data_IF_752269188773
#
_entry.id   IF_752269188773
#
_cell.length_a   1.000
_cell.length_b   1.000
_cell.length_c   1.000
_cell.angle_alpha   90.00
_cell.angle_beta   90.00
_cell.angle_gamma   90.00
#
_symmetry.space_group_name_H-M   'P 1'
#
loop_
_entity.id
_entity.type
_entity.pdbx_description
1 polymer ?
#
# COMPACT_ATOMS: atom_id res chain seq x y z
N UNK A 1 -17.27 -24.77 -34.28
CA UNK A 1 -16.93 -26.34 -34.06
C UNK A 1 -15.26 -25.81 -34.07
N UNK A 2 -14.40 -24.75 -34.27
CA UNK A 2 -13.09 -24.41 -34.29
C UNK A 2 -13.00 -23.84 -32.57
N UNK A 3 -13.60 -23.95 -31.80
CA UNK A 3 -13.28 -23.28 -30.48
C UNK A 3 -13.03 -24.35 -29.29
N UNK A 4 -13.70 -25.60 -29.49
CA UNK A 4 -13.44 -26.91 -29.19
C UNK A 4 -12.41 -28.21 -29.41
N UNK A 5 -11.56 -27.70 -30.30
CA UNK A 5 -9.79 -27.94 -30.23
C UNK A 5 -8.92 -27.15 -29.69
N UNK A 6 -9.13 -25.60 -29.67
CA UNK A 6 -8.30 -25.09 -29.35
C UNK A 6 -7.60 -25.31 -27.74
N UNK A 7 -8.35 -25.99 -26.80
CA UNK A 7 -8.23 -26.37 -25.48
C UNK A 7 -8.37 -27.87 -24.71
N UNK A 8 -7.90 -28.32 -26.19
CA UNK A 8 -8.03 -30.26 -25.82
C UNK A 8 -6.52 -30.76 -27.01
N UNK A 9 -5.24 -30.20 -27.40
CA UNK A 9 -4.09 -30.33 -28.15
C UNK A 9 -3.55 -30.46 -27.19
N UNK A 10 -3.14 -32.01 -26.86
CA UNK A 10 -2.15 -32.48 -25.62
C UNK A 10 -0.24 -31.58 -25.78
N UNK A 11 0.00 -31.44 -26.97
CA UNK A 11 1.03 -30.43 -27.49
C UNK A 11 0.99 -29.28 -26.44
N UNK A 12 -0.20 -28.27 -26.80
CA UNK A 12 -0.68 -27.10 -26.07
C UNK A 12 -0.67 -26.88 -24.88
N UNK A 13 -1.34 -28.47 -24.48
CA UNK A 13 -1.52 -28.61 -22.67
C UNK A 13 0.15 -28.70 -22.84
N UNK A 14 0.78 -29.24 -22.46
CA UNK A 14 2.15 -29.73 -22.20
C UNK A 14 3.47 -28.61 -22.28
N UNK A 15 3.12 -27.69 -23.32
CA UNK A 15 3.72 -26.33 -23.42
C UNK A 15 3.62 -25.45 -22.26
N UNK A 16 1.90 -25.28 -22.26
CA UNK A 16 1.24 -24.46 -21.06
C UNK A 16 1.79 -24.46 -20.14
N UNK A 17 2.15 -25.93 -19.22
CA UNK A 17 2.35 -26.44 -18.38
C UNK A 17 3.59 -26.41 -18.44
N UNK A 18 4.55 -26.66 -19.35
CA UNK A 18 6.08 -26.12 -19.01
C UNK A 18 6.23 -25.38 -18.65
N UNK A 19 5.39 -23.83 -18.79
CA UNK A 19 5.26 -22.25 -19.37
C UNK A 19 5.36 -22.15 -17.91
N UNK A 20 3.91 -22.58 -17.60
CA UNK A 20 3.63 -22.37 -15.92
C UNK A 20 4.43 -22.96 -14.89
N UNK A 21 5.15 -24.10 -14.91
CA UNK A 21 6.32 -24.20 -13.99
C UNK A 21 7.40 -23.54 -14.12
N UNK A 22 8.06 -22.95 -15.82
CA UNK A 22 9.28 -22.30 -15.16
C UNK A 22 9.07 -21.05 -15.46
N UNK A 23 7.66 -20.21 -14.97
CA UNK A 23 7.53 -19.17 -14.28
C UNK A 23 7.48 -18.90 -12.97
N UNK A 24 7.00 -20.07 -12.62
CA UNK A 24 6.40 -20.00 -11.04
C UNK A 24 7.75 -19.53 -10.43
N UNK A 25 9.12 -19.26 -9.95
CA UNK A 25 10.30 -19.63 -9.58
C UNK A 25 10.56 -17.92 -10.05
N UNK A 26 10.86 -17.11 -11.22
CA UNK A 26 10.97 -15.69 -11.44
C UNK A 26 10.06 -14.63 -10.72
N UNK A 27 8.47 -15.30 -10.52
CA UNK A 27 7.36 -14.62 -9.93
C UNK A 27 7.55 -15.16 -8.56
N UNK A 28 7.98 -15.85 -7.91
CA UNK A 28 7.99 -16.33 -6.52
C UNK A 28 9.13 -15.21 -6.26
N UNK A 29 10.07 -14.92 -6.88
CA UNK A 29 11.53 -14.12 -6.76
C UNK A 29 11.37 -12.71 -6.99
N UNK A 30 10.84 -12.37 -7.94
CA UNK A 30 9.84 -10.98 -8.45
C UNK A 30 8.98 -10.35 -6.86
N UNK A 31 8.06 -11.08 -6.50
CA UNK A 31 6.99 -10.89 -4.92
C UNK A 31 7.53 -11.11 -3.85
N UNK A 32 8.67 -11.93 -3.58
CA UNK A 32 9.85 -11.46 -2.44
C UNK A 32 10.89 -10.72 -2.40
N UNK A 33 11.22 -10.56 -3.59
CA UNK A 33 12.19 -9.33 -3.51
C UNK A 33 12.18 -8.25 -3.83
N UNK A 34 11.14 -7.68 -4.28
CA UNK A 34 10.71 -6.37 -4.68
C UNK A 34 9.19 -5.93 -4.42
N UNK A 35 8.49 -6.69 -4.27
CA UNK A 35 7.14 -6.97 -4.17
C UNK A 35 6.58 -6.79 -2.66
N UNK A 36 6.87 -7.49 -1.99
CA UNK A 36 6.48 -7.00 -0.66
C UNK A 36 7.98 -6.19 0.35
N UNK A 37 8.89 -6.52 -0.25
CA UNK A 37 9.71 -5.06 0.64
C UNK A 37 9.70 -4.23 -0.19
N UNK A 38 9.16 -3.54 -0.96
CA UNK A 38 8.26 -1.98 -1.57
C UNK A 38 7.39 -2.05 -1.19
N UNK A 39 6.26 -3.10 -0.70
CA UNK A 39 5.14 -2.51 -0.07
C UNK A 39 5.56 -2.23 1.67
N UNK A 40 6.21 -2.83 1.68
CA UNK A 40 7.02 -3.05 3.47
C UNK A 40 7.42 -1.76 3.39
N UNK A 41 8.18 -1.43 3.00
CA UNK A 41 9.07 -0.53 2.70
C UNK A 41 8.49 1.30 2.80
N UNK A 42 7.66 1.43 1.75
CA UNK A 42 6.99 2.51 1.41
C UNK A 42 5.73 2.45 2.59
N UNK A 43 5.06 1.76 3.08
CA UNK A 43 4.63 1.73 4.32
C UNK A 43 5.16 2.34 5.34
N UNK A 44 5.82 1.50 6.03
CA UNK A 44 6.40 2.36 6.99
C UNK A 44 7.06 3.92 7.12
N UNK A 45 7.41 4.40 5.69
CA UNK A 45 7.40 5.45 5.05
C UNK A 45 6.57 6.51 5.38
N UNK A 46 5.58 5.78 4.35
CA UNK A 46 4.04 6.14 4.69
C UNK A 46 3.21 6.23 5.92
N UNK A 47 3.59 5.61 6.82
CA UNK A 47 2.96 5.83 8.08
C UNK A 47 3.25 6.91 8.94
N UNK A 48 5.11 7.46 8.75
CA UNK A 48 5.40 8.00 9.85
C UNK A 48 5.26 9.62 8.80
N UNK A 49 4.98 9.90 7.31
CA UNK A 49 4.52 10.83 6.87
C UNK A 49 3.24 10.89 7.15
N UNK A 50 2.33 10.17 7.33
CA UNK A 50 1.09 10.04 7.70
C UNK A 50 0.08 10.61 9.09
N UNK A 51 1.42 10.12 9.97
CA UNK A 51 1.49 10.86 11.65
C UNK A 51 1.28 11.98 11.46
N UNK A 52 2.82 12.45 11.21
CA UNK A 52 3.06 14.05 10.57
C UNK A 52 1.83 14.78 9.95
N UNK A 53 1.32 14.33 9.10
CA UNK A 53 0.42 14.96 8.57
C UNK A 53 -1.01 15.24 9.15
N UNK A 54 -1.07 13.98 9.55
CA UNK A 54 -2.31 13.84 10.70
C UNK A 54 -2.32 14.97 11.75
N UNK A 55 -1.09 14.98 12.46
CA UNK A 55 -0.78 15.74 13.50
C UNK A 55 -0.67 17.50 13.20
N UNK A 56 -0.20 17.46 11.35
CA UNK A 56 -0.45 19.31 11.33
C UNK A 56 -1.75 19.27 11.03
N UNK A 57 -2.46 18.64 10.68
CA UNK A 57 -3.92 18.77 10.29
C UNK A 57 -4.63 19.16 11.31
N UNK A 58 -4.39 18.78 12.77
CA UNK A 58 -5.15 19.17 14.33
C UNK A 58 -4.30 20.07 14.95
N UNK A 59 -2.85 20.36 14.23
CA UNK A 59 -2.15 21.47 14.84
C UNK A 59 -3.32 22.87 14.83
N UNK A 60 -2.89 23.78 15.81
CA UNK A 60 -3.56 25.34 16.18
C UNK A 60 -2.99 26.45 14.72
N UNK A 61 -1.65 25.65 14.37
CA UNK A 61 -1.08 26.87 13.32
C UNK A 61 -1.41 26.58 11.79
N UNK A 62 -2.25 27.54 11.07
CA UNK A 62 -3.36 27.71 10.42
C UNK A 62 -2.44 27.64 9.13
N UNK A 63 -0.93 27.67 8.67
CA UNK A 63 -0.12 27.68 7.92
C UNK A 63 0.04 26.07 7.81
N UNK A 64 0.36 25.42 8.64
CA UNK A 64 0.81 23.92 9.06
C UNK A 64 -0.53 22.99 8.28
N UNK A 65 -1.84 23.47 8.89
CA UNK A 65 -2.93 22.80 8.46
C UNK A 65 -3.60 23.38 6.85
N UNK A 66 -3.05 24.45 6.41
CA UNK A 66 -3.13 24.60 4.79
C UNK A 66 -1.94 23.61 4.08
N UNK A 67 -0.95 23.78 4.34
CA UNK A 67 0.06 22.78 4.00
C UNK A 67 -0.47 21.45 3.42
N UNK A 68 -0.66 21.02 5.13
CA UNK A 68 -1.44 19.38 5.13
C UNK A 68 -2.45 19.05 4.13
N UNK A 69 -3.37 20.33 4.20
CA UNK A 69 -4.99 20.08 3.34
C UNK A 69 -4.48 19.82 1.91
N UNK A 70 -3.74 20.97 1.26
CA UNK A 70 -3.25 20.94 0.24
C UNK A 70 -2.32 19.67 -0.45
N UNK A 71 -1.50 19.03 0.79
CA UNK A 71 -1.20 17.97 0.19
C UNK A 71 -2.04 16.69 -0.08
N UNK A 72 -2.73 16.71 0.91
CA UNK A 72 -3.85 15.49 1.17
C UNK A 72 -4.98 15.48 0.06
N UNK A 73 -5.23 16.73 -0.62
CA UNK A 73 -5.99 17.25 -1.02
C UNK A 73 -5.40 16.56 -2.87
N UNK A 74 -4.43 16.83 -3.00
CA UNK A 74 -3.88 16.59 -4.00
C UNK A 74 -3.59 15.39 -4.77
N UNK A 75 -2.43 14.62 -3.52
CA UNK A 75 -2.16 13.47 -3.47
C UNK A 75 -3.93 12.07 -3.65
N UNK A 76 -4.93 12.70 -2.99
CA UNK A 76 -5.59 11.96 -2.85
C UNK A 76 -6.65 11.90 -4.05
N UNK A 77 -6.47 13.20 -5.10
CA UNK A 77 -7.56 13.50 -6.02
C UNK A 77 -7.01 13.54 -7.16
N UNK A 78 -5.93 12.78 -7.23
CA UNK A 78 -4.96 12.58 -8.56
C UNK A 78 -4.23 10.62 -8.63
N UNK A 79 -4.54 9.85 -9.80
CA UNK A 79 -4.48 8.38 -9.95
C UNK A 79 -3.19 8.39 -9.36
N UNK A 80 -2.55 7.67 -8.58
CA UNK A 80 -1.86 6.77 -7.84
C UNK A 80 -0.65 6.53 -9.71
N UNK A 81 -1.25 6.16 -10.50
CA UNK A 81 -0.27 5.78 -11.66
C UNK A 81 0.37 6.88 -12.39
N UNK A 82 -0.29 7.86 -12.53
CA UNK A 82 -0.07 9.58 -13.04
C UNK A 82 0.95 10.20 -11.87
N UNK A 83 0.70 9.86 -10.32
CA UNK A 83 1.64 10.43 -9.62
C UNK A 83 3.39 9.47 -10.20
N UNK A 84 2.75 8.58 -10.19
CA UNK A 84 4.35 7.39 -10.67
C UNK A 84 4.81 7.97 -12.21
N UNK A 85 4.23 8.10 -12.75
CA UNK A 85 4.25 8.70 -14.17
C UNK A 85 4.92 10.14 -14.48
N UNK A 86 4.46 11.23 -13.22
CA UNK A 86 4.68 12.61 -13.36
C UNK A 86 7.02 12.00 -12.70
N UNK A 87 6.72 11.15 -11.32
CA UNK A 87 8.11 11.33 -11.23
C UNK A 87 8.87 10.17 -11.72
N UNK A 88 8.73 9.49 -12.22
CA UNK A 88 9.40 8.94 -13.18
C UNK A 88 9.94 9.27 -14.50
N UNK A 89 9.07 9.77 -15.46
CA UNK A 89 9.02 10.59 -16.41
C UNK A 89 8.84 11.76 -16.60
N UNK A 90 8.34 12.45 -15.71
CA UNK A 90 8.07 14.13 -15.94
C UNK A 90 9.31 14.74 -15.28
N UNK A 91 9.67 14.48 -14.20
CA UNK A 91 10.98 15.23 -13.42
C UNK A 91 12.40 14.99 -14.77
N UNK A 92 12.61 14.34 -15.35
CA UNK A 92 13.59 13.71 -16.04
C UNK A 92 13.66 15.37 -17.44
N UNK A 93 12.29 15.54 -17.69
CA UNK A 93 12.51 16.80 -18.66
C UNK A 93 13.21 18.10 -17.97
N UNK A 94 12.93 18.42 -16.73
CA UNK A 94 13.62 19.42 -15.70
C UNK A 94 14.91 18.96 -15.10
N UNK A 95 15.34 17.74 -15.72
CA UNK A 95 17.08 17.58 -15.26
C UNK A 95 16.99 16.58 -13.86
N UNK A 96 16.15 16.11 -13.53
CA UNK A 96 15.70 15.40 -11.92
C UNK A 96 14.99 13.93 -12.35
N UNK A 97 16.97 13.13 -12.49
CA UNK A 97 16.99 11.91 -13.19
C UNK A 97 16.39 10.82 -12.18
N UNK A 98 15.41 10.18 -11.57
CA UNK A 98 15.73 9.18 -10.66
C UNK A 98 15.21 7.97 -11.12
N UNK A 99 15.95 6.71 -10.38
CA UNK A 99 16.11 4.96 -10.95
C UNK A 99 14.97 4.63 -10.25
N UNK A 100 13.99 4.05 -11.01
CA UNK A 100 12.63 2.69 -11.11
C UNK A 100 12.41 2.63 -9.61
N UNK A 101 13.30 2.29 -8.80
CA UNK A 101 13.16 1.79 -7.81
C UNK A 101 12.64 3.01 -6.42
N UNK A 102 13.53 3.73 -6.36
CA UNK A 102 13.37 4.76 -5.61
C UNK A 102 12.37 5.53 -6.01
N UNK A 103 12.07 5.99 -7.61
CA UNK A 103 11.01 6.94 -7.86
C UNK A 103 9.68 6.03 -7.47
N UNK A 104 9.04 4.54 -7.46
CA UNK A 104 8.48 4.44 -6.75
C UNK A 104 8.25 4.15 -5.49
N UNK A 105 9.57 4.24 -4.83
CA UNK A 105 9.59 4.24 -3.13
C UNK A 105 8.79 5.81 -2.75
N UNK A 106 9.26 6.89 -3.58
CA UNK A 106 8.85 7.99 -3.24
C UNK A 106 7.27 8.08 -3.73
N UNK A 107 6.46 8.06 -4.94
CA UNK A 107 5.58 7.69 -5.30
C UNK A 107 4.46 7.30 -4.25
N UNK A 108 4.87 5.78 -3.66
CA UNK A 108 3.88 5.23 -3.31
C UNK A 108 4.02 5.49 -1.47
N UNK A 109 5.09 5.83 -0.83
CA UNK A 109 4.90 6.80 0.43
C UNK A 109 4.30 7.83 0.50
N UNK A 110 4.35 8.74 -0.83
CA UNK A 110 3.79 9.67 -0.56
C UNK A 110 2.11 9.51 -0.96
N UNK A 111 1.83 8.80 -1.45
CA UNK A 111 0.25 8.10 -1.98
C UNK A 111 -0.31 7.53 -0.32
N UNK A 112 0.25 6.45 0.29
CA UNK A 112 -0.11 5.82 1.47
C UNK A 112 0.08 6.98 2.43
N UNK A 113 0.76 7.65 2.98
CA UNK A 113 0.91 9.36 3.33
C UNK A 113 -0.32 9.71 3.67
N UNK A 114 -0.91 10.23 2.53
CA UNK A 114 -2.15 11.22 2.43
C UNK A 114 -3.17 10.32 2.81
N UNK A 115 -3.44 9.25 2.04
CA UNK A 115 -4.82 8.20 2.95
C UNK A 115 -4.71 7.81 4.06
N UNK A 116 -3.34 7.30 4.56
CA UNK A 116 -3.45 6.89 5.73
C UNK A 116 -3.48 8.30 6.85
N UNK A 117 -3.10 9.72 6.51
CA UNK A 117 -3.49 10.33 7.35
C UNK A 117 -4.46 10.84 7.40
N UNK A 118 -5.23 10.47 6.70
CA UNK A 118 -7.36 11.05 7.12
C UNK A 118 -7.46 9.67 8.34
N UNK A 119 -7.03 8.36 7.72
CA UNK A 119 -7.53 7.49 9.13
C UNK A 119 -6.67 7.51 10.16
N UNK A 120 -5.86 8.10 10.77
CA UNK A 120 -4.72 8.31 12.29
C UNK A 120 -5.88 9.62 12.21
N UNK A 121 -5.87 10.72 11.30
CA UNK A 121 -7.06 11.54 12.42
C UNK A 121 -8.29 11.46 12.79
N UNK A 122 -9.18 10.73 11.62
CA UNK A 122 -10.61 9.96 12.35
C UNK A 122 -10.07 9.25 13.12
N UNK A 123 -9.17 8.36 12.99
CA UNK A 123 -8.88 7.84 15.09
C UNK A 123 -8.92 8.99 15.89
N UNK A 124 -8.09 9.86 15.60
CA UNK A 124 -7.53 10.50 16.89
C UNK A 124 -8.98 11.17 17.40
N UNK A 125 -9.99 12.00 16.18
CA UNK A 125 -11.23 12.44 16.71
C UNK A 125 -12.57 11.81 17.36
N UNK A 126 -12.11 10.72 16.86
CA UNK A 126 -13.15 9.51 17.35
C UNK A 126 -12.81 9.23 19.12
N UNK A 127 -11.97 9.50 19.15
CA UNK A 127 -11.21 9.35 20.63
C UNK A 127 -12.59 10.35 21.52
N UNK A 128 -13.18 9.85 22.68
CA UNK A 128 -14.13 10.41 23.60
C UNK A 128 -13.52 11.75 23.97
N UNK A 129 -14.49 12.54 24.07
CA UNK A 129 -13.94 13.80 24.46
C UNK A 129 -13.82 14.27 26.62
N UNK A 130 -14.57 13.25 26.83
CA UNK A 130 -13.80 12.65 28.38
C UNK A 130 -12.59 12.19 28.56
N UNK A 131 -12.05 11.68 27.86
CA UNK A 131 -10.85 11.08 27.41
C UNK A 131 -9.55 12.36 27.52
N UNK A 132 -9.92 13.63 26.92
CA UNK A 132 -9.31 14.69 26.67
C UNK A 132 -9.79 15.33 28.39
N UNK A 133 -10.46 15.89 28.89
CA UNK A 133 -11.28 16.32 29.82
C UNK A 133 -10.59 15.67 31.25
N UNK A 134 -10.80 14.44 31.09
CA UNK A 134 -10.39 13.39 32.35
C UNK A 134 -8.37 13.89 32.56
N UNK A 135 -7.77 14.12 31.03
CA UNK A 135 -6.33 14.11 31.02
C UNK A 135 -6.20 15.58 31.59
N UNK A 136 -6.87 16.77 31.53
CA UNK A 136 -6.72 18.11 31.78
C UNK A 136 -6.71 18.10 33.09
N UNK A 137 -7.69 17.88 33.60
CA UNK A 137 -8.37 17.73 34.91
C UNK A 137 -7.09 16.88 36.03
N UNK A 138 -6.14 15.95 35.33
CA UNK A 138 -4.64 15.93 36.12
C UNK A 138 -3.59 16.27 35.49
N UNK A 139 -3.73 17.95 35.38
CA UNK A 139 -3.09 18.49 35.49
C UNK A 139 -2.00 18.08 33.92
N UNK A 140 -2.96 17.63 33.20
CA UNK A 140 -1.70 17.22 31.68
C UNK A 140 -1.47 18.29 30.57
N UNK A 141 -0.77 18.47 30.18
CA UNK A 141 -0.83 19.35 28.53
C UNK A 141 -1.40 18.82 27.63
N UNK A 142 -1.66 19.41 26.86
CA UNK A 142 -1.48 19.27 25.47
C UNK A 142 -1.01 17.87 24.19
N UNK A 143 0.31 18.03 24.68
CA UNK A 143 1.47 16.92 24.39
C UNK A 143 1.47 15.85 24.95
N UNK A 144 1.30 15.83 26.24
CA UNK A 144 1.03 15.13 27.27
C UNK A 144 -0.37 14.58 27.03
N UNK A 145 -1.14 15.03 27.05
CA UNK A 145 -2.76 14.48 26.78
C UNK A 145 -2.60 13.49 25.46
N UNK A 146 -2.23 14.16 24.48
CA UNK A 146 -1.94 13.56 23.07
C UNK A 146 -1.04 12.20 23.00
N UNK A 147 -0.42 12.36 23.64
CA UNK A 147 1.05 10.91 24.01
C UNK A 147 0.92 10.36 24.48
N UNK A 148 0.15 10.20 25.55
CA UNK A 148 -0.54 9.14 26.93
C UNK A 148 -1.39 9.03 27.05
N UNK A 149 -2.40 9.38 26.67
CA UNK A 149 -3.61 9.10 26.66
C UNK A 149 -4.50 8.67 24.63
N UNK A 150 -4.69 9.97 24.31
CA UNK A 150 -4.82 9.80 22.67
C UNK A 150 -4.42 9.49 21.97
N UNK A 151 -3.13 8.89 21.51
CA UNK A 151 -2.56 8.34 20.52
C UNK A 151 -2.51 6.72 20.76
N UNK A 152 -2.21 6.36 22.33
CA UNK A 152 -2.12 4.85 22.14
C UNK A 152 -3.53 4.39 22.14
N UNK A 153 -4.86 5.17 22.55
CA UNK A 153 -5.88 4.47 21.87
C UNK A 153 -6.47 4.84 20.22
N UNK A 154 -6.45 6.31 19.70
CA UNK A 154 -6.11 6.39 18.53
C UNK A 154 -5.64 5.15 17.12
N UNK A 155 -4.08 4.78 18.06
CA UNK A 155 -3.36 3.36 17.39
C UNK A 155 -4.41 2.01 17.47
N UNK A 156 -4.83 2.18 18.30
CA UNK A 156 -6.01 0.74 18.32
C UNK A 156 -7.09 0.85 17.45
N UNK A 157 -7.70 2.16 17.27
CA UNK A 157 -8.65 2.29 16.24
C UNK A 157 -8.44 2.32 14.94
N UNK A 158 -6.93 2.44 14.42
CA UNK A 158 -6.51 2.76 12.92
C UNK A 158 -5.60 1.73 12.43
N UNK A 159 -5.66 0.73 13.78
CA UNK A 159 -4.91 -0.86 13.20
C UNK A 159 -5.65 -1.02 11.93
N UNK A 160 -7.34 -1.64 12.50
CA UNK A 160 -7.61 -2.48 10.98
C UNK A 160 -7.70 -1.67 9.70
N UNK A 161 -8.18 -0.02 9.83
CA UNK A 161 -8.21 0.32 8.81
C UNK A 161 -6.62 1.14 7.93
N UNK A 162 -5.87 0.93 8.71
CA UNK A 162 -4.43 0.60 8.18
C UNK A 162 -3.65 -0.68 7.74
N UNK A 163 -4.08 -1.84 8.26
CA UNK A 163 -4.39 -3.14 7.57
C UNK A 163 -4.63 -3.13 6.17
N UNK A 164 -5.86 -2.96 6.02
CA UNK A 164 -6.36 -2.51 4.76
C UNK A 164 -5.83 -1.96 4.00
N UNK A 165 -5.23 -0.83 4.13
CA UNK A 165 -4.49 -0.29 3.24
C UNK A 165 -2.99 -0.81 2.87
N UNK A 166 -2.46 -1.37 3.78
CA UNK A 166 -1.27 -2.32 3.72
C UNK A 166 -1.39 -3.46 2.51
N UNK A 167 -2.67 -4.60 3.03
CA UNK A 167 -3.39 -5.03 1.61
C UNK A 167 -3.29 -4.75 0.35
N UNK A 168 -4.09 -3.54 0.13
CA UNK A 168 -4.00 -2.57 -0.92
C UNK A 168 -2.79 -1.92 -1.57
N UNK A 169 -1.97 -1.51 -0.82
CA UNK A 169 -0.69 -1.33 -1.67
C UNK A 169 0.13 -2.94 -1.77
N UNK A 170 0.01 -3.79 -1.18
CA UNK A 170 0.75 -5.27 -1.80
C UNK A 170 0.15 -5.07 -3.56
N UNK A 171 -0.83 -4.82 -3.74
CA UNK A 171 -1.26 -5.22 -5.22
C UNK A 171 -0.96 -4.00 -5.90
N UNK A 172 -1.17 -2.98 -5.48
CA UNK A 172 -1.19 -1.56 -6.24
C UNK A 172 0.33 -1.57 -6.40
N UNK A 173 1.75 -1.96 -5.74
CA UNK A 173 2.86 -2.36 -6.20
C UNK A 173 2.88 -2.64 -7.77
N UNK A 174 2.14 -3.58 -8.16
CA UNK A 174 1.93 -3.87 -9.64
C UNK A 174 2.07 -2.79 -10.60
N UNK A 175 1.68 -1.55 -10.40
CA UNK A 175 1.83 -0.34 -10.92
C UNK A 175 3.38 0.30 -11.10
N UNK A 176 4.46 -0.42 -10.13
CA UNK A 176 5.55 -0.28 -10.27
C UNK A 176 6.42 -0.75 -11.25
N UNK A 177 5.86 -2.13 -11.90
CA UNK A 177 6.00 -2.50 -13.31
C UNK A 177 6.22 -1.37 -14.73
N UNK A 178 4.78 -0.62 -14.66
CA UNK A 178 4.67 0.21 -15.76
C UNK A 178 6.29 1.80 -15.18
N UNK A 179 6.69 1.96 -14.82
CA UNK A 179 8.04 2.55 -14.49
C UNK A 179 9.39 1.76 -14.28
N UNK A 180 9.32 0.42 -14.36
CA UNK A 180 10.73 -0.65 -15.18
C UNK A 180 11.13 -1.60 -13.45
N UNK A 181 10.12 -1.29 -12.98
CA UNK A 181 10.27 -1.67 -11.83
C UNK A 181 10.37 -3.49 -11.80
N UNK A 182 11.44 -4.12 -11.52
CA UNK A 182 11.40 -5.58 -11.71
C UNK A 182 10.73 -6.61 -10.56
N UNK A 183 9.38 -5.93 -10.18
CA UNK A 183 8.68 -6.48 -9.39
C UNK A 183 7.49 -7.78 -9.80
N UNK A 184 6.88 -8.50 -9.23
CA UNK A 184 6.27 -9.74 -9.45
C UNK A 184 5.60 -9.72 -10.92
N UNK A 185 4.76 -8.51 -11.16
CA UNK A 185 4.11 -8.66 -12.38
C UNK A 185 4.80 -8.01 -13.86
N UNK A 186 6.22 -7.24 -13.33
CA UNK A 186 6.46 -6.72 -14.33
C UNK A 186 7.40 -8.19 -15.11
N UNK A 187 8.37 -9.49 -13.65
CA UNK A 187 8.45 -10.41 -14.26
C UNK A 187 7.12 -11.03 -15.45
N UNK A 188 5.97 -11.35 -14.92
CA UNK A 188 4.61 -12.28 -16.00
C UNK A 188 4.89 -11.14 -16.95
N UNK A 189 4.75 -9.81 -17.31
CA UNK A 189 4.75 -9.29 -18.46
C UNK A 189 6.17 -9.62 -19.12
N UNK A 190 7.47 -9.99 -18.77
CA UNK A 190 8.28 -10.19 -19.31
C UNK A 190 8.37 -11.71 -20.06
N UNK A 191 8.30 -12.30 -19.34
CA UNK A 191 7.54 -13.39 -19.96
C UNK A 191 6.55 -13.88 -20.64
N UNK A 192 5.56 -12.96 -20.47
CA UNK A 192 4.27 -13.14 -21.34
C UNK A 192 4.81 -12.47 -23.22
N UNK A 193 5.62 -11.46 -22.81
CA UNK A 193 6.17 -11.03 -24.03
C UNK A 193 6.95 -11.80 -25.10
N UNK A 194 7.43 -12.56 -24.35
CA UNK A 194 8.54 -13.91 -24.97
C UNK A 194 8.02 -15.04 -25.37
N UNK A 195 6.36 -15.39 -25.07
CA UNK A 195 5.73 -16.49 -25.37
C UNK A 195 4.61 -16.18 -25.73
N UNK A 196 3.83 -15.17 -25.71
CA UNK A 196 1.69 -15.14 -26.32
C UNK A 196 1.91 -15.28 -25.29
N UNK A 197 1.73 -15.76 -24.17
CA UNK A 197 1.29 -16.72 -23.11
C UNK A 197 0.15 -15.32 -22.03
N UNK A 198 -0.32 -14.74 -22.67
CA UNK A 198 -0.91 -13.27 -21.77
C UNK A 198 -2.17 -13.99 -20.86
N UNK A 199 -2.88 -14.79 -20.80
CA UNK A 199 -3.75 -15.33 -19.91
C UNK A 199 -3.39 -15.95 -18.85
N UNK A 200 -2.62 -17.07 -19.33
CA UNK A 200 -1.70 -18.08 -18.63
C UNK A 200 -1.17 -17.40 -17.28
N UNK A 201 0.29 -16.18 -17.93
CA UNK A 201 1.11 -15.40 -17.26
C UNK A 201 0.46 -14.68 -16.25
N UNK A 202 -0.74 -13.69 -16.49
CA UNK A 202 -1.07 -12.87 -15.51
C UNK A 202 -2.03 -13.78 -14.77
N UNK A 203 -2.83 -14.87 -14.96
CA UNK A 203 -3.28 -15.25 -14.61
C UNK A 203 -3.10 -15.66 -13.26
N UNK A 204 -1.73 -16.88 -13.75
CA UNK A 204 -0.63 -17.35 -12.34
C UNK A 204 -0.13 -15.92 -11.56
N UNK A 205 0.58 -14.74 -12.07
CA UNK A 205 0.94 -13.80 -11.07
C UNK A 205 -0.53 -13.37 -10.09
N UNK A 206 -1.94 -13.50 -10.83
CA UNK A 206 -3.11 -12.44 -10.24
C UNK A 206 -3.64 -13.87 -9.14
N UNK A 207 -3.38 -15.12 -8.92
CA UNK A 207 -3.15 -16.40 -8.03
C UNK A 207 -1.99 -16.10 -6.60
N UNK A 208 -0.75 -15.58 -7.54
CA UNK A 208 0.32 -15.04 -5.95
C UNK A 208 -0.65 -14.37 -5.54
N UNK A 209 -0.47 -12.89 -6.37
CA UNK A 209 -1.13 -12.12 -5.40
C UNK A 209 -2.50 -12.02 -4.59
N UNK A 210 -3.03 -12.72 -4.72
CA UNK A 210 -4.35 -13.56 -4.18
C UNK A 210 -4.17 -14.37 -2.92
N UNK A 211 -3.16 -15.07 -3.31
CA UNK A 211 -2.48 -16.12 -1.73
C UNK A 211 -1.78 -15.44 -0.67
N UNK A 212 -1.05 -14.41 -1.87
CA UNK A 212 -0.16 -13.01 -0.16
C UNK A 212 -1.25 -12.53 0.39
N UNK A 213 -2.36 -11.71 -0.37
CA UNK A 213 -3.67 -11.21 0.34
C UNK A 213 -3.93 -11.95 1.05
N UNK A 214 -4.16 -13.10 0.66
CA UNK A 214 -4.96 -14.07 1.94
C UNK A 214 -4.42 -14.55 3.26
N UNK A 215 -3.17 -14.44 2.55
CA UNK A 215 -2.09 -15.22 4.10
C UNK A 215 -2.08 -13.37 5.04
N UNK A 216 -2.11 -12.20 4.00
CA UNK A 216 -2.43 -10.88 4.95
C UNK A 216 -3.43 -10.53 5.16
N UNK A 217 -4.39 -11.08 5.12
CA UNK A 217 -5.91 -11.23 5.35
C UNK A 217 -5.97 -12.17 6.85
N UNK A 218 -5.78 -12.77 6.58
CA UNK A 218 -5.30 -14.09 8.10
C UNK A 218 -4.51 -13.43 9.11
N UNK A 219 -3.74 -12.79 8.85
CA UNK A 219 -2.55 -11.89 9.85
C UNK A 219 -3.66 -10.62 10.46
N UNK A 220 -4.48 -9.53 9.65
CA UNK A 220 -5.18 -8.95 10.28
C UNK A 220 -6.38 -9.33 10.79
N UNK A 221 -6.86 -10.64 10.43
CA UNK A 221 -8.05 -10.88 11.45
C UNK A 221 -7.49 -11.03 12.94
N UNK A 222 -6.47 -11.61 12.80
CA UNK A 222 -5.83 -12.14 14.25
C UNK A 222 -5.53 -11.08 14.92
N UNK A 223 -4.58 -9.93 14.51
CA UNK A 223 -4.48 -8.79 14.62
C UNK A 223 -5.84 -8.11 15.77
N UNK A 224 -6.72 -7.72 14.53
CA UNK A 224 -7.66 -7.11 15.02
C UNK A 224 -9.26 -7.76 16.35
N UNK A 225 -8.66 -9.54 16.31
CA UNK A 225 -9.42 -9.94 17.11
C UNK A 225 -8.20 -10.10 18.73
N UNK A 226 -7.39 -9.64 18.84
CA UNK A 226 -6.31 -9.24 19.91
C UNK A 226 -6.92 -8.10 20.10
N UNK A 227 -6.77 -7.07 19.12
CA UNK A 227 -7.17 -5.63 20.06
C UNK A 227 -8.62 -5.25 20.78
N UNK A 228 -9.55 -6.03 19.92
CA UNK A 228 -10.92 -6.20 20.47
C UNK A 228 -11.26 -6.82 21.64
N UNK A 229 -10.29 -7.91 22.15
CA UNK A 229 -10.51 -8.44 23.63
C UNK A 229 -10.54 -7.14 24.42
N UNK A 230 -9.64 -5.90 24.02
CA UNK A 230 -9.37 -5.30 25.72
C UNK A 230 -10.23 -3.57 24.90
N UNK A 231 -11.29 -3.69 24.75
CA UNK A 231 -12.52 -2.94 24.17
C UNK A 231 -13.82 -3.55 25.17
N UNK A 232 -13.51 -3.35 26.36
CA UNK A 232 -15.02 -3.06 26.99
C UNK A 232 -16.42 -3.09 26.62
N UNK A 233 -17.41 -3.49 26.12
CA UNK A 233 -18.43 -2.89 25.79
C UNK A 233 -18.96 -2.38 26.73
#
# INVERSE_FOLDING_TARGET
MYLNNMFIDPERLERLTNIAKGSLLPLAKGALLYTIPLATITFIIGLVIALLTALARLSSIKALQWIARAYVSAIRGTPLLVQLFIIFYGLPTIGIIIDPLPAAIIGFSLNVGAYASEIIRAAILSIPKGQWEAAYSLGMDDVQTLRRIILPQAARVSVPPLSNTFISLVKDTSLASLILVSEMFRKAQEIAATNYEFLLLYTEAALIYWIICFFLSIIQGNIESRLNRYVVR
#
